data_IF_043512357134
#
_entry.id   IF_043512357134
#
_cell.length_a   1.000
_cell.length_b   1.000
_cell.length_c   1.000
_cell.angle_alpha   90.00
_cell.angle_beta   90.00
_cell.angle_gamma   90.00
#
_symmetry.space_group_name_H-M   'P 1'
#
loop_
_entity.id
_entity.type
_entity.pdbx_description
1 polymer ?
#
# COMPACT_ATOMS: atom_id res chain seq x y z
N UNK A 1 -15.62 11.81 2.10
CA UNK A 1 -15.10 10.39 1.13
C UNK A 1 -13.93 9.91 0.93
N UNK A 2 -13.43 8.98 0.71
CA UNK A 2 -12.05 8.46 0.13
C UNK A 2 -12.49 7.15 -0.31
N UNK A 3 -11.08 7.22 -1.66
CA UNK A 3 -11.22 6.21 -2.54
C UNK A 3 -10.41 5.51 -2.59
N UNK A 4 -9.64 4.94 -2.23
CA UNK A 4 -8.61 4.48 -2.93
C UNK A 4 -8.18 2.53 -3.84
N UNK A 5 -6.53 2.44 -4.60
CA UNK A 5 -7.19 1.31 -5.41
C UNK A 5 -5.74 0.91 -5.67
N UNK A 6 -5.35 -0.17 -5.64
CA UNK A 6 -4.21 -0.87 -5.91
C UNK A 6 -4.24 -1.59 -7.55
N UNK A 7 -3.05 -1.65 -8.08
CA UNK A 7 -2.73 -2.07 -9.59
C UNK A 7 -1.54 -2.53 -9.62
N UNK A 8 -1.63 -3.64 -9.94
CA UNK A 8 0.01 -4.48 -10.55
C UNK A 8 0.20 -4.18 -11.99
N UNK A 9 1.23 -4.04 -12.61
CA UNK A 9 1.52 -3.96 -13.83
C UNK A 9 2.16 -5.45 -14.51
N UNK A 10 1.30 -5.83 -15.45
CA UNK A 10 1.32 -7.41 -15.95
C UNK A 10 2.59 -7.75 -16.23
N UNK A 11 3.42 -6.66 -16.92
CA UNK A 11 4.55 -6.66 -17.77
C UNK A 11 5.85 -6.71 -16.79
N UNK A 12 5.67 -5.67 -15.84
CA UNK A 12 7.11 -5.51 -15.20
C UNK A 12 6.45 -5.89 -13.84
N UNK A 13 5.37 -6.55 -13.59
CA UNK A 13 5.06 -7.21 -11.52
C UNK A 13 5.19 -5.93 -10.94
N UNK A 14 5.46 -4.40 -10.78
CA UNK A 14 5.15 -3.72 -9.95
C UNK A 14 4.02 -3.40 -9.88
N UNK A 15 4.04 -2.97 -8.71
CA UNK A 15 2.80 -2.41 -7.69
C UNK A 15 2.67 -1.10 -7.23
N UNK A 16 1.53 -0.06 -7.56
CA UNK A 16 1.31 0.76 -7.38
C UNK A 16 -0.01 1.26 -6.78
N UNK A 17 -0.49 2.44 -6.60
CA UNK A 17 -1.72 2.68 -6.27
C UNK A 17 -2.30 3.86 -6.55
N UNK A 18 -4.07 4.80 -6.30
CA UNK A 18 -4.19 5.57 -6.23
C UNK A 18 -5.00 6.41 -5.16
N UNK A 19 -4.76 7.47 -4.56
CA UNK A 19 -5.69 7.23 -3.22
C UNK A 19 -6.30 9.08 -3.38
N UNK A 20 -7.83 9.03 -2.99
CA UNK A 20 -8.37 10.35 -3.05
C UNK A 20 -9.13 10.67 -1.95
N UNK A 21 -9.15 11.71 -1.29
CA UNK A 21 -9.77 12.41 0.04
C UNK A 21 -10.05 13.68 -0.16
N UNK A 22 -11.09 14.24 0.82
CA UNK A 22 -11.15 15.64 1.00
C UNK A 22 -9.98 16.07 2.32
N UNK A 23 -9.40 15.16 2.37
CA UNK A 23 -8.24 15.28 3.49
C UNK A 23 -7.22 15.87 2.96
N UNK A 24 -6.29 16.67 3.02
CA UNK A 24 -5.04 16.92 2.97
C UNK A 24 -3.92 15.83 2.83
N UNK A 25 -2.92 16.03 1.87
CA UNK A 25 -2.02 14.87 2.28
C UNK A 25 -2.09 13.72 2.48
N UNK A 26 -3.28 13.02 2.01
CA UNK A 26 -4.17 11.30 1.88
C UNK A 26 -2.71 10.43 1.55
N UNK A 27 -2.25 10.79 0.51
CA UNK A 27 -1.10 10.23 0.07
C UNK A 27 0.06 9.66 1.09
N UNK A 28 0.41 10.88 1.97
CA UNK A 28 1.87 10.61 2.48
C UNK A 28 1.51 9.74 3.85
N UNK A 29 0.00 9.74 4.11
CA UNK A 29 -0.41 9.24 5.28
C UNK A 29 -1.13 7.46 5.41
N UNK A 30 -1.73 7.38 4.01
CA UNK A 30 -2.08 6.07 3.49
C UNK A 30 -1.84 5.50 2.68
N UNK A 31 -1.09 5.65 1.64
CA UNK A 31 -0.25 5.10 0.66
C UNK A 31 0.93 5.03 0.60
N UNK A 32 1.58 3.58 0.66
CA UNK A 32 2.47 2.59 1.30
C UNK A 32 2.97 1.48 0.24
N UNK A 33 4.12 1.56 -0.30
CA UNK A 33 4.58 0.65 -1.69
C UNK A 33 5.76 0.07 -1.57
N UNK A 34 6.57 -1.27 -1.24
CA UNK A 34 7.86 -1.18 -1.18
C UNK A 34 8.42 -2.51 -2.41
N UNK A 35 9.44 -2.08 -3.13
CA UNK A 35 9.34 -2.77 -3.98
C UNK A 35 9.71 -4.25 -3.43
N UNK A 36 9.35 -5.14 -4.50
CA UNK A 36 9.66 -6.62 -4.61
C UNK A 36 8.47 -7.18 -3.50
N UNK A 37 8.19 -6.46 -2.60
CA UNK A 37 7.22 -6.68 -1.11
C UNK A 37 5.70 -6.72 -1.64
N UNK A 38 5.30 -5.30 -2.06
CA UNK A 38 3.96 -4.79 -2.12
C UNK A 38 3.39 -3.48 -1.86
N UNK A 39 2.15 -3.36 -2.10
CA UNK A 39 1.36 -1.89 -1.71
C UNK A 39 0.90 -2.30 -1.02
N UNK A 40 0.13 -0.88 -0.06
CA UNK A 40 -0.79 -0.73 1.37
C UNK A 40 -1.44 -0.12 1.05
N UNK A 41 -2.73 0.12 1.44
CA UNK A 41 -3.84 1.32 1.47
C UNK A 41 -4.61 1.10 2.54
N UNK A 42 -4.34 2.07 3.44
CA UNK A 42 -5.49 2.65 4.80
C UNK A 42 -6.21 3.40 5.25
N UNK A 43 -7.33 2.68 4.73
CA UNK A 43 -8.56 3.39 5.15
C UNK A 43 -9.28 3.38 6.34
N UNK A 44 -10.91 4.59 6.46
CA UNK A 44 -11.18 4.94 7.76
C UNK A 44 -10.48 5.81 8.87
N UNK A 45 -9.78 5.37 9.48
CA UNK A 45 -9.22 5.70 10.31
C UNK A 45 -7.12 6.28 9.86
N UNK A 46 -6.85 7.51 10.00
CA UNK A 46 -5.28 7.18 9.36
C UNK A 46 -4.39 6.97 10.62
N UNK A 47 -3.62 5.93 10.43
CA UNK A 47 -2.79 5.17 11.47
C UNK A 47 -1.52 5.30 10.19
N UNK A 48 -0.48 5.65 10.06
CA UNK A 48 0.53 5.19 9.07
C UNK A 48 0.65 4.43 9.76
N UNK A 49 1.18 3.97 10.71
CA UNK A 49 1.84 2.57 11.60
C UNK A 49 0.93 1.26 10.99
N UNK A 50 -0.12 1.68 10.19
CA UNK A 50 -0.79 0.21 9.95
C UNK A 50 -0.17 0.09 8.33
N UNK A 51 0.50 0.66 7.59
CA UNK A 51 0.63 0.73 6.63
C UNK A 51 2.15 0.04 6.42
N UNK A 52 3.04 0.33 7.07
CA UNK A 52 4.03 -0.10 7.45
C UNK A 52 4.19 -1.69 7.78
N UNK A 53 3.22 -1.68 9.04
CA UNK A 53 2.74 -3.70 9.37
C UNK A 53 2.44 -4.27 8.36
N UNK A 54 1.47 -3.74 7.24
CA UNK A 54 0.87 -4.42 6.49
C UNK A 54 2.61 -5.17 5.25
N UNK A 55 2.90 -4.38 5.13
CA UNK A 55 4.30 -4.57 4.10
C UNK A 55 5.51 -4.96 4.95
N UNK A 56 5.96 -5.25 6.42
CA UNK A 56 6.13 -6.18 6.82
C UNK A 56 5.73 -7.75 7.22
N UNK A 57 4.37 -7.50 7.26
CA UNK A 57 3.56 -9.12 7.32
C UNK A 57 3.36 -9.15 5.79
N UNK A 58 3.68 -8.74 4.84
CA UNK A 58 3.82 -9.05 3.45
C UNK A 58 4.75 -9.98 3.56
N UNK A 59 6.01 -8.80 3.93
CA UNK A 59 7.07 -9.49 3.83
C UNK A 59 8.11 -11.10 4.69
N UNK A 60 7.20 -11.13 5.57
CA UNK A 60 7.60 -11.72 6.36
C UNK A 60 7.23 -13.49 5.86
N UNK A 61 5.46 -13.10 5.21
CA UNK A 61 5.15 -14.21 4.17
C UNK A 61 5.48 -14.53 3.05
N UNK A 62 6.37 -13.69 2.39
CA UNK A 62 7.32 -13.83 0.97
C UNK A 62 8.51 -14.49 1.25
N UNK A 63 8.63 -14.94 2.98
CA UNK A 63 9.83 -15.94 2.72
C UNK A 63 9.85 -17.51 2.73
N UNK A 64 8.64 -18.11 1.60
CA UNK A 64 8.60 -19.67 1.06
C UNK A 64 8.32 -19.52 -0.53
N UNK A 65 8.61 -18.20 -1.06
CA UNK A 65 9.17 -18.85 -2.83
C UNK A 65 10.12 -18.63 -3.15
N UNK A 66 10.98 -19.17 -3.07
CA UNK A 66 12.53 -19.19 -3.70
C UNK A 66 12.82 -20.72 -4.38
#
# INVERSE_FOLDING_TARGET
MTLSIVGRCPETGMLGGAVTSSSICVASRCLFTRSGIGAALTQNVTDPRLGIRMLDLLESRTGRSG
#
